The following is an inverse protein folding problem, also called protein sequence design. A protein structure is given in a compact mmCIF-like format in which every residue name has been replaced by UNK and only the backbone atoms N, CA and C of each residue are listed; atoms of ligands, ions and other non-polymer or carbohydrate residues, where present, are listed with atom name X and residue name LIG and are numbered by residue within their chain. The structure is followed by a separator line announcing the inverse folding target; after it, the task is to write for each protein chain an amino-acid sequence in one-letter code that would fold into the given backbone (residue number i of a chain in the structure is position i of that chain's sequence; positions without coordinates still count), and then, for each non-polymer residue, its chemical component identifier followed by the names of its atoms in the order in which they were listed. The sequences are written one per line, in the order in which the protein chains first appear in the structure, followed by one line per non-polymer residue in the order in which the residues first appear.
data_IF_700133554323
#
_entry.id   IF_700133554323
#
_cell.length_a   1.000
_cell.length_b   1.000
_cell.length_c   1.000
_cell.angle_alpha   90.00
_cell.angle_beta   90.00
_cell.angle_gamma   90.00
#
_symmetry.space_group_name_H-M   'P 1'
#
loop_
_entity.id
_entity.type
_entity.pdbx_description
1 polymer ?
#
# COMPACT_ATOMS: atom_id res chain seq x y z
N UNK A 1 29.50 51.20 -9.03
CA UNK A 1 29.93 50.62 -7.90
C UNK A 1 28.78 50.46 -6.98
N UNK A 2 27.87 49.40 -7.87
CA UNK A 2 28.03 47.92 -7.35
C UNK A 2 26.81 47.20 -6.14
N UNK A 3 25.76 47.03 -6.63
CA UNK A 3 24.95 46.26 -6.80
C UNK A 3 25.11 44.86 -5.60
N UNK A 4 24.69 44.80 -4.55
CA UNK A 4 24.37 43.45 -3.96
C UNK A 4 23.07 43.40 -3.17
N UNK A 5 22.43 42.75 -3.56
CA UNK A 5 20.77 42.78 -3.04
C UNK A 5 21.43 41.31 -2.82
N UNK A 6 21.15 41.16 -0.97
CA UNK A 6 21.34 39.48 -1.02
C UNK A 6 20.17 39.07 -0.60
N UNK A 7 19.51 37.91 -1.56
CA UNK A 7 18.77 37.09 -1.42
C UNK A 7 19.02 36.79 -0.49
N UNK A 8 17.64 36.23 0.49
CA UNK A 8 17.33 35.21 1.43
C UNK A 8 17.02 34.00 0.47
N UNK A 9 17.40 32.55 0.87
CA UNK A 9 17.14 31.59 0.87
C UNK A 9 15.23 31.72 1.43
N UNK A 10 14.46 30.76 0.52
CA UNK A 10 13.76 30.52 0.67
C UNK A 10 13.21 29.27 1.38
N UNK A 11 13.66 29.08 2.96
CA UNK A 11 13.75 28.05 3.66
C UNK A 11 12.03 27.05 2.74
N UNK A 12 12.18 26.48 2.01
CA UNK A 12 11.12 25.42 1.59
C UNK A 12 10.47 24.96 3.06
N UNK A 13 8.99 25.20 2.32
CA UNK A 13 8.35 24.67 3.44
C UNK A 13 7.86 23.29 3.28
N UNK A 14 8.29 22.59 4.30
CA UNK A 14 8.41 20.84 4.49
C UNK A 14 7.03 20.62 4.10
N UNK A 15 6.82 19.68 2.85
CA UNK A 15 5.86 19.36 2.08
C UNK A 15 5.11 18.75 2.90
N UNK A 16 3.94 18.73 2.65
CA UNK A 16 2.78 18.17 3.49
C UNK A 16 3.53 16.52 2.63
N UNK A 17 3.91 15.69 3.85
CA UNK A 17 3.69 14.43 3.58
C UNK A 17 2.81 13.70 3.26
N UNK A 18 2.59 12.93 2.01
CA UNK A 18 0.79 11.86 2.23
C UNK A 18 0.99 10.82 2.79
N UNK A 19 0.99 11.28 4.45
CA UNK A 19 1.03 10.19 5.06
C UNK A 19 -0.28 11.35 5.95
N UNK A 20 -1.16 11.57 5.04
CA UNK A 20 -2.68 11.79 5.81
C UNK A 20 -2.81 9.78 5.92
N UNK A 21 -2.30 9.23 6.73
CA UNK A 21 -2.81 8.34 7.64
C UNK A 21 -4.15 8.18 8.02
N UNK A 22 -4.66 7.42 6.92
CA UNK A 22 -6.17 6.90 6.87
C UNK A 22 -6.21 5.96 8.07
N UNK A 23 -6.70 6.16 9.29
CA UNK A 23 -6.95 5.56 10.02
C UNK A 23 -7.48 4.20 9.97
N UNK A 24 -8.38 4.16 9.21
CA UNK A 24 -9.24 3.43 8.33
C UNK A 24 -8.48 2.65 6.79
N UNK A 25 -7.31 2.67 6.73
CA UNK A 25 -7.03 2.11 5.55
C UNK A 25 -6.12 0.96 6.57
N UNK A 26 -6.04 -0.24 5.47
CA UNK A 26 -4.93 -1.58 5.98
C UNK A 26 -4.21 -1.66 4.54
N UNK A 27 -2.83 -1.53 4.36
CA UNK A 27 -2.32 -1.46 3.64
C UNK A 27 -1.65 -3.45 3.66
N UNK A 28 -1.54 -3.58 2.12
CA UNK A 28 -1.58 -5.37 2.55
C UNK A 28 -0.43 -5.48 0.64
N UNK A 29 0.97 -5.81 1.69
CA UNK A 29 1.88 -6.09 0.34
C UNK A 29 2.22 -7.38 0.11
N UNK A 30 2.34 -7.40 -1.34
CA UNK A 30 1.79 -8.67 -2.15
C UNK A 30 2.90 -8.78 -3.02
N UNK A 31 3.70 -10.28 -2.83
CA UNK A 31 4.83 -10.55 -4.01
C UNK A 31 4.07 -11.72 -4.57
N UNK A 32 3.71 -11.71 -5.95
CA UNK A 32 2.93 -12.67 -6.73
C UNK A 32 4.26 -13.54 -6.91
N UNK A 33 4.06 -14.98 -7.00
CA UNK A 33 4.99 -16.22 -6.95
C UNK A 33 6.42 -15.90 -7.69
N UNK A 34 5.21 -15.49 -9.30
CA UNK A 34 5.92 -15.83 -10.50
C UNK A 34 6.93 -14.38 -11.40
N UNK A 35 6.46 -13.32 -9.81
CA UNK A 35 7.36 -12.22 -10.37
C UNK A 35 7.84 -11.04 -9.30
N UNK A 36 8.51 -10.37 -9.65
CA UNK A 36 9.34 -9.62 -8.48
C UNK A 36 9.03 -8.30 -8.38
N UNK A 37 7.45 -8.06 -9.17
CA UNK A 37 7.18 -6.73 -8.65
C UNK A 37 6.38 -6.52 -7.01
N UNK A 38 6.54 -5.63 -6.13
CA UNK A 38 5.59 -5.54 -4.87
C UNK A 38 4.43 -5.24 -5.71
N UNK A 39 2.98 -5.74 -4.92
CA UNK A 39 1.97 -4.70 -5.48
C UNK A 39 1.28 -4.12 -3.49
N UNK A 40 1.15 -3.01 -3.81
CA UNK A 40 0.29 -2.68 -2.73
C UNK A 40 -0.87 -2.06 -3.28
N UNK A 41 -1.29 -3.00 -2.18
CA UNK A 41 -3.12 -3.36 -2.18
C UNK A 41 -3.75 -2.44 -0.89
N UNK A 42 -4.54 -1.43 -1.27
CA UNK A 42 -4.95 -0.30 0.04
C UNK A 42 -6.55 -1.03 0.34
N UNK A 43 -6.61 -1.22 1.25
CA UNK A 43 -7.99 -2.18 1.59
C UNK A 43 -8.34 -0.86 2.50
N UNK A 44 -10.10 -0.47 3.05
CA UNK A 44 -10.42 0.36 3.41
C UNK A 44 -11.33 -0.39 4.59
N UNK A 45 -11.24 0.06 5.84
CA UNK A 45 -11.48 -1.12 6.49
C UNK A 45 -13.18 -0.29 6.85
N UNK A 46 -13.57 0.58 6.49
CA UNK A 46 -15.02 1.35 6.52
C UNK A 46 -16.04 1.27 4.93
N UNK A 47 -15.41 0.67 4.10
CA UNK A 47 -16.17 0.82 2.78
C UNK A 47 -16.07 -0.64 1.81
N UNK A 48 -14.60 -1.71 2.35
CA UNK A 48 -14.76 -2.84 1.76
C UNK A 48 -14.62 -3.97 2.56
N UNK A 49 -15.35 -3.96 3.35
CA UNK A 49 -15.20 -4.91 4.49
C UNK A 49 -16.78 -5.31 4.31
N UNK A 50 -16.52 -7.18 4.15
CA UNK A 50 -18.23 -7.06 3.62
C UNK A 50 -18.51 -8.05 5.52
N UNK A 51 -19.69 -8.30 5.50
CA UNK A 51 -20.13 -8.88 6.96
C UNK A 51 -19.82 -10.47 6.42
N UNK A 52 -19.47 -11.84 7.37
CA UNK A 52 -19.40 -12.75 6.73
C UNK A 52 -20.86 -13.35 7.12
N UNK A 53 -21.34 -14.81 6.86
CA UNK A 53 -22.57 -15.41 6.43
C UNK A 53 -22.78 -15.72 7.92
N UNK A 54 -21.99 -15.90 9.17
CA UNK A 54 -22.19 -15.99 10.16
C UNK A 54 -22.65 -14.87 11.18
N UNK A 55 -22.43 -13.65 10.20
CA UNK A 55 -22.73 -12.28 11.33
C UNK A 55 -21.11 -12.22 12.51
N UNK A 56 -20.71 -13.34 12.48
CA UNK A 56 -19.48 -13.17 13.28
C UNK A 56 -18.35 -11.98 12.96
N UNK A 57 -17.64 -11.74 12.04
CA UNK A 57 -17.22 -10.46 11.59
C UNK A 57 -17.37 -9.90 10.56
N UNK A 58 -16.19 -9.49 10.06
CA UNK A 58 -15.81 -8.88 8.24
C UNK A 58 -14.99 -9.46 7.89
N UNK A 59 -15.26 -9.67 6.20
CA UNK A 59 -14.16 -10.41 5.59
C UNK A 59 -13.82 -9.34 4.51
N UNK A 60 -12.52 -9.81 3.80
CA UNK A 60 -12.44 -8.75 2.68
C UNK A 60 -11.64 -9.95 2.12
N UNK A 61 -11.94 -10.10 0.49
CA UNK A 61 -11.29 -10.63 -0.84
C UNK A 61 -10.91 -9.31 -2.12
N UNK A 62 -9.01 -9.48 -1.88
CA UNK A 62 -8.68 -8.68 -2.40
C UNK A 62 -7.99 -9.04 -4.25
N UNK A 63 -7.98 -9.15 -5.03
CA UNK A 63 -6.91 -9.62 -6.42
C UNK A 63 -6.03 -8.58 -6.45
N UNK A 64 -4.51 -9.13 -6.33
CA UNK A 64 -3.47 -8.39 -6.32
C UNK A 64 -3.06 -8.35 -7.54
N UNK A 65 -3.47 -7.55 -8.87
CA UNK A 65 -2.55 -7.92 -9.95
C UNK A 65 -1.58 -6.63 -10.02
N UNK A 66 -0.26 -7.03 -10.59
CA UNK A 66 0.73 -6.13 -11.15
C UNK A 66 0.79 -6.09 -12.18
N UNK A 67 1.32 -4.99 -13.30
CA UNK A 67 1.24 -4.46 -14.70
C UNK A 67 1.61 -5.07 -15.61
N UNK A 68 2.95 -5.63 -14.82
CA UNK A 68 3.92 -6.67 -15.89
C UNK A 68 3.89 -7.79 -15.86
N UNK A 69 2.91 -8.57 -15.15
CA UNK A 69 2.93 -9.78 -14.33
C UNK A 69 0.93 -10.43 -14.81
N UNK A 70 0.92 -11.22 -15.44
CA UNK A 70 -0.67 -11.49 -15.65
C UNK A 70 -0.99 -12.19 -14.58
N UNK A 71 0.08 -13.00 -13.29
CA UNK A 71 -0.16 -13.68 -12.60
C UNK A 71 -1.35 -12.57 -11.32
N UNK A 72 -1.83 -13.23 -10.95
CA UNK A 72 -3.06 -12.42 -10.15
C UNK A 72 -2.94 -13.40 -8.83
N UNK A 73 -2.20 -12.31 -7.95
CA UNK A 73 -2.21 -12.73 -5.90
C UNK A 73 -3.59 -12.67 -5.50
N UNK A 74 -4.39 -13.78 -4.67
CA UNK A 74 -5.65 -13.13 -4.17
C UNK A 74 -5.25 -13.22 -2.45
N UNK A 75 -5.80 -11.87 -1.88
CA UNK A 75 -5.32 -11.93 -0.64
C UNK A 75 -7.21 -11.58 0.06
N UNK A 76 -7.33 -12.71 1.04
CA UNK A 76 -8.27 -12.71 1.66
C UNK A 76 -7.92 -12.64 3.45
N UNK A 77 -8.59 -11.53 3.81
CA UNK A 77 -8.42 -11.20 5.28
C UNK A 77 -9.74 -11.56 6.28
N UNK A 78 -10.01 -11.59 6.88
CA UNK A 78 -10.39 -12.20 8.18
C UNK A 78 -10.54 -11.10 9.29
N UNK A 79 -11.24 -10.03 9.73
CA UNK A 79 -11.29 -9.27 10.70
C UNK A 79 -12.27 -9.64 11.90
N UNK A 80 -12.29 -9.59 12.85
CA UNK A 80 -13.23 -10.02 13.72
C UNK A 80 -14.22 -8.58 13.82
N UNK A 81 -15.15 -8.23 14.94
CA UNK A 81 -16.29 -7.65 14.98
C UNK A 81 -14.95 -6.08 15.23
N UNK A 82 -14.70 -6.16 16.13
CA UNK A 82 -13.69 -4.83 16.41
C UNK A 82 -12.49 -4.44 15.47
N UNK A 83 -12.52 -5.03 14.39
CA UNK A 83 -11.97 -4.50 12.64
C UNK A 83 -10.57 -4.84 13.26
N UNK A 84 -10.36 -6.19 14.10
CA UNK A 84 -8.43 -6.37 14.20
C UNK A 84 -8.98 -7.51 13.30
N UNK A 85 -7.50 -7.48 12.59
CA UNK A 85 -7.54 -8.63 11.71
C UNK A 85 -6.89 -10.01 12.28
N UNK A 86 -7.70 -11.35 11.80
CA UNK A 86 -7.69 -12.15 12.84
C UNK A 86 -6.95 -13.36 12.13
N UNK A 87 -7.22 -13.11 10.89
CA UNK A 87 -6.51 -14.24 9.39
C UNK A 87 -5.94 -13.75 8.55
N UNK A 88 -5.20 -14.02 7.63
CA UNK A 88 -4.26 -13.33 6.24
C UNK A 88 -4.09 -14.58 5.14
N UNK A 89 -5.34 -14.73 5.06
CA UNK A 89 -4.71 -16.25 3.36
C UNK A 89 -4.55 -15.22 2.65
N UNK A 90 -3.24 -15.80 1.71
CA UNK A 90 -2.50 -15.30 0.17
C UNK A 90 -2.76 -16.40 -0.31
N UNK A 91 -3.28 -16.18 -1.58
CA UNK A 91 -2.78 -17.64 -2.46
C UNK A 91 -2.24 -16.75 -3.83
N UNK A 92 -1.52 -17.97 -4.39
CA UNK A 92 -0.71 -17.46 -5.33
C UNK A 92 0.41 -15.92 -4.86
N UNK A 93 0.54 -16.22 -3.83
CA UNK A 93 1.59 -14.47 -3.61
C UNK A 93 2.33 -15.09 -2.43
N UNK A 94 3.07 -14.21 -2.03
CA UNK A 94 4.34 -13.99 -0.62
C UNK A 94 3.27 -12.76 0.06
N UNK A 95 3.23 -13.00 1.33
CA UNK A 95 2.74 -11.18 1.58
C UNK A 95 4.19 -10.94 2.18
N UNK A 96 4.95 -9.81 1.89
CA UNK A 96 5.96 -8.83 1.94
C UNK A 96 6.00 -7.57 3.18
N UNK A 97 6.93 -7.68 3.98
CA UNK A 97 6.49 -6.52 4.62
C UNK A 97 6.81 -5.07 3.85
N UNK A 98 6.32 -4.09 4.52
CA UNK A 98 6.18 -2.47 3.90
C UNK A 98 7.74 -2.27 3.50
N UNK A 99 8.64 -2.89 4.47
CA UNK A 99 10.31 -2.22 3.91
C UNK A 99 10.50 -3.03 3.26
N UNK A 100 10.36 -4.12 2.63
CA UNK A 100 9.98 -4.58 0.99
C UNK A 100 9.83 -3.94 -0.29
N UNK A 101 8.61 -3.53 -0.15
CA UNK A 101 8.18 -2.85 -0.73
C UNK A 101 8.84 -1.56 -1.26
N UNK A 102 9.76 -0.83 0.15
CA UNK A 102 10.05 0.64 -0.39
C UNK A 102 11.25 0.89 -0.60
N UNK A 103 11.53 -0.56 -0.53
CA UNK A 103 13.14 -1.09 -1.42
C UNK A 103 13.24 -1.37 -2.85
N UNK A 104 11.94 -2.10 -2.92
CA UNK A 104 11.44 -2.33 -4.86
C UNK A 104 10.82 -0.78 -4.86
N UNK A 105 10.17 -0.11 -4.63
CA UNK A 105 9.44 1.33 -5.02
C UNK A 105 10.70 2.46 -5.26
N UNK A 106 11.89 1.98 -4.63
CA UNK A 106 13.27 3.26 -4.93
C UNK A 106 13.85 2.59 -6.02
N UNK A 107 13.99 1.47 -6.36
CA UNK A 107 14.32 0.79 -7.18
C UNK A 107 13.92 1.01 -8.41
N UNK A 108 12.21 1.07 -8.54
CA UNK A 108 11.88 1.27 -9.95
C UNK A 108 11.25 2.87 -9.51
N UNK A 109 11.48 3.75 -8.91
CA UNK A 109 11.29 5.26 -9.13
C UNK A 109 12.08 6.08 -9.67
N UNK A 110 12.97 5.45 -10.58
CA UNK A 110 13.65 6.22 -11.73
C UNK A 110 13.41 6.06 -13.13
N UNK A 111 11.82 5.27 -13.69
CA UNK A 111 11.42 4.70 -14.56
C UNK A 111 10.10 5.68 -14.89
N UNK A 112 9.25 6.52 -14.01
CA UNK A 112 8.14 7.00 -13.76
C UNK A 112 7.90 8.27 -14.26
N UNK A 113 9.04 9.10 -14.61
CA UNK A 113 9.11 10.72 -14.96
C UNK A 113 10.06 10.55 -16.15
N UNK A 114 8.12 10.92 -17.42
CA UNK A 114 8.41 11.41 -18.28
C UNK A 114 7.25 11.95 -18.84
#
# INVERSE_FOLDING_TARGET
MGLFRRRTPKFGTPGSSPELADKNAYFVYIRPKRCEEVVRVRINLMNDLSLTDDESGYFVRKIASAHRCPFQAEVSLLFDRQKRLVDSQVENGEMVTQADYIAWQSSQGDMNKT
#
